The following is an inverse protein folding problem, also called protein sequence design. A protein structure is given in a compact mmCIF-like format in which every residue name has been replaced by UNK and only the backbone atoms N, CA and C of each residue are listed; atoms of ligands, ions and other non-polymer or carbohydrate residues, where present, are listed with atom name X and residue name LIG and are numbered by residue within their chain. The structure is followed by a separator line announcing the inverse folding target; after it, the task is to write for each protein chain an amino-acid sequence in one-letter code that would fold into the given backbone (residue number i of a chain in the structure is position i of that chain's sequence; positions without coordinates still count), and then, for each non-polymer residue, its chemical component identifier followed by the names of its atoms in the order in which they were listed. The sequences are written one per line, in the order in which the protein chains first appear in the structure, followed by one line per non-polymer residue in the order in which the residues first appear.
data_IF_122897470336
#
_entry.id   IF_122897470336
#
_cell.length_a   1.000
_cell.length_b   1.000
_cell.length_c   1.000
_cell.angle_alpha   90.00
_cell.angle_beta   90.00
_cell.angle_gamma   90.00
#
_symmetry.space_group_name_H-M   'P 1'
#
loop_
_entity.id
_entity.type
_entity.pdbx_description
1 polymer ?
#
# COMPACT_ATOMS: atom_id res chain seq x y z
N UNK A 1 -12.86 3.49 -25.54
CA UNK A 1 -14.28 3.11 -26.07
C UNK A 1 -14.37 2.23 -24.69
N UNK A 2 -15.63 2.59 -24.33
CA UNK A 2 -16.99 1.78 -22.78
C UNK A 2 -17.91 1.10 -23.56
N UNK A 3 -18.16 0.09 -23.45
CA UNK A 3 -19.51 -0.20 -23.16
C UNK A 3 -20.24 -0.49 -21.95
N UNK A 4 -21.47 0.17 -21.20
CA UNK A 4 -22.01 -0.04 -20.78
C UNK A 4 -23.37 -0.51 -20.74
N UNK A 5 -23.87 -0.49 -19.25
CA UNK A 5 -25.51 -1.34 -19.43
C UNK A 5 -26.45 -0.29 -19.70
N UNK A 6 -27.87 -0.25 -20.05
CA UNK A 6 -28.70 0.61 -20.20
C UNK A 6 -28.58 1.89 -18.80
N UNK A 7 -28.50 0.69 -17.83
CA UNK A 7 -28.68 1.66 -16.42
C UNK A 7 -27.35 2.85 -16.33
N UNK A 8 -26.11 2.04 -16.94
CA UNK A 8 -24.86 2.91 -16.41
C UNK A 8 -24.36 4.14 -17.29
N UNK A 9 -25.47 4.02 -18.93
CA UNK A 9 -24.56 4.70 -20.30
C UNK A 9 -24.61 6.24 -19.93
N UNK A 10 -25.49 7.03 -19.09
CA UNK A 10 -25.85 8.15 -19.27
C UNK A 10 -24.68 8.54 -18.23
N UNK A 11 -24.35 7.87 -17.23
CA UNK A 11 -23.14 8.09 -16.50
C UNK A 11 -21.60 7.49 -16.98
N UNK A 12 -21.92 6.99 -17.81
CA UNK A 12 -20.09 6.93 -18.57
C UNK A 12 -20.04 7.84 -19.48
N UNK A 13 -21.28 8.43 -20.54
CA UNK A 13 -21.03 9.13 -21.18
C UNK A 13 -20.93 10.69 -20.46
N UNK A 14 -21.09 11.04 -19.01
CA UNK A 14 -20.89 12.12 -18.30
C UNK A 14 -19.27 12.17 -17.78
N UNK A 15 -18.83 10.98 -17.47
CA UNK A 15 -18.30 10.74 -16.47
C UNK A 15 -16.74 10.25 -16.86
N UNK A 16 -16.68 9.29 -18.02
CA UNK A 16 -15.78 8.65 -19.11
C UNK A 16 -14.80 9.90 -19.02
N UNK A 17 -13.16 9.50 -19.61
CA UNK A 17 -12.61 10.16 -20.70
C UNK A 17 -12.77 8.83 -21.88
N UNK A 18 -13.29 7.65 -22.22
CA UNK A 18 -13.27 7.17 -23.47
C UNK A 18 -13.68 8.31 -24.64
N UNK A 19 -13.75 8.15 -26.01
CA UNK A 19 -13.75 8.75 -27.17
C UNK A 19 -15.20 8.21 -27.45
N UNK A 20 -15.24 7.01 -26.90
CA UNK A 20 -16.88 6.11 -27.43
C UNK A 20 -17.36 5.51 -26.30
N UNK A 21 -19.03 6.04 -26.26
CA UNK A 21 -19.20 4.74 -24.80
C UNK A 21 -20.63 4.48 -25.64
N UNK A 22 -21.00 3.00 -25.89
CA UNK A 22 -21.44 2.55 -26.49
C UNK A 22 -22.74 1.69 -25.88
N UNK A 23 -23.87 1.51 -25.74
CA UNK A 23 -24.89 0.72 -25.27
C UNK A 23 -24.44 -1.07 -24.95
N UNK A 24 -24.70 -1.44 -24.61
CA UNK A 24 -23.93 -3.41 -24.30
C UNK A 24 -25.72 -4.15 -24.75
N UNK A 25 -26.95 -3.53 -24.50
CA UNK A 25 -28.53 -3.73 -24.78
C UNK A 25 -28.27 -3.50 -26.48
N UNK A 26 -28.04 -2.48 -26.95
CA UNK A 26 -28.05 -1.96 -28.19
C UNK A 26 -27.16 -3.23 -29.14
N UNK A 27 -25.70 -3.55 -29.01
CA UNK A 27 -24.40 -4.64 -29.21
C UNK A 27 -25.36 -5.80 -29.06
N UNK A 28 -26.43 -6.52 -28.11
CA UNK A 28 -27.10 -7.65 -27.47
C UNK A 28 -28.10 -7.76 -28.78
N UNK A 29 -28.66 -6.58 -28.56
CA UNK A 29 -29.87 -6.89 -30.35
C UNK A 29 -29.15 -7.07 -31.45
N UNK A 30 -28.36 -6.14 -31.80
CA UNK A 30 -27.42 -6.45 -33.25
C UNK A 30 -26.62 -8.35 -33.80
N UNK A 31 -26.31 -8.64 -32.09
CA UNK A 31 -25.99 -10.17 -32.01
C UNK A 31 -26.95 -10.97 -32.56
N UNK A 32 -28.17 -10.80 -31.80
CA UNK A 32 -29.18 -11.52 -31.69
C UNK A 32 -29.88 -11.45 -33.35
N UNK A 33 -29.92 -10.78 -33.68
CA UNK A 33 -30.33 -10.09 -35.22
C UNK A 33 -29.24 -10.99 -36.28
N UNK A 34 -28.24 -11.23 -35.70
CA UNK A 34 -27.05 -11.74 -36.41
C UNK A 34 -27.31 -13.81 -36.09
N UNK A 35 -28.18 -14.03 -35.31
CA UNK A 35 -28.74 -15.59 -34.90
C UNK A 35 -27.63 -15.89 -33.99
N UNK A 36 -27.16 -15.31 -33.13
CA UNK A 36 -26.48 -15.52 -32.06
C UNK A 36 -27.53 -15.82 -30.66
N UNK A 37 -26.77 -17.00 -30.55
CA UNK A 37 -27.43 -17.53 -29.40
C UNK A 37 -26.38 -17.82 -28.33
N UNK A 38 -26.51 -17.77 -26.81
CA UNK A 38 -25.62 -17.16 -25.72
C UNK A 38 -24.67 -16.17 -25.73
N UNK A 39 -25.49 -15.19 -25.96
CA UNK A 39 -24.61 -14.14 -25.80
C UNK A 39 -23.61 -13.54 -24.54
N UNK A 40 -22.62 -13.77 -24.51
CA UNK A 40 -21.71 -13.50 -23.37
C UNK A 40 -21.60 -11.70 -23.17
N UNK A 41 -20.51 -11.37 -21.90
CA UNK A 41 -19.64 -10.30 -22.39
C UNK A 41 -18.39 -10.50 -23.23
N UNK A 42 -17.66 -11.88 -23.61
CA UNK A 42 -16.71 -11.80 -24.57
C UNK A 42 -17.10 -11.79 -25.83
N UNK A 43 -18.06 -12.09 -25.95
CA UNK A 43 -18.94 -12.42 -27.53
C UNK A 43 -19.35 -10.80 -27.87
N UNK A 44 -20.24 -9.70 -26.66
CA UNK A 44 -20.03 -8.11 -27.10
C UNK A 44 -19.14 -7.27 -27.80
N UNK A 45 -17.47 -8.29 -26.33
CA UNK A 45 -15.96 -7.62 -26.45
C UNK A 45 -15.90 -7.36 -28.20
N UNK A 46 -16.12 -9.00 -29.00
CA UNK A 46 -15.26 -9.51 -29.78
C UNK A 46 -16.12 -8.96 -30.91
N UNK A 47 -17.83 -8.44 -30.64
CA UNK A 47 -18.16 -8.30 -31.63
C UNK A 47 -17.55 -6.48 -31.92
N UNK A 48 -17.25 -5.46 -31.08
CA UNK A 48 -17.12 -4.27 -30.79
C UNK A 48 -15.53 -4.62 -31.66
N UNK A 49 -14.67 -5.22 -31.29
CA UNK A 49 -13.49 -5.18 -31.50
C UNK A 49 -13.23 -5.51 -33.50
N UNK A 50 -14.35 -6.14 -33.65
CA UNK A 50 -14.50 -6.47 -35.33
C UNK A 50 -14.63 -5.39 -35.93
N UNK A 51 -15.89 -4.76 -35.07
CA UNK A 51 -16.52 -3.54 -36.13
C UNK A 51 -15.60 -2.50 -36.07
N UNK A 52 -14.71 -2.74 -35.72
CA UNK A 52 -13.56 -1.15 -35.65
C UNK A 52 -12.42 -1.96 -36.11
N UNK A 53 -12.07 -3.51 -37.10
CA UNK A 53 -10.92 -3.88 -37.80
C UNK A 53 -9.81 -4.54 -36.91
N UNK A 54 -10.08 -4.30 -35.45
CA UNK A 54 -9.28 -5.00 -34.50
C UNK A 54 -9.43 -6.41 -34.26
N UNK A 55 -7.58 -7.28 -34.67
CA UNK A 55 -8.43 -8.46 -34.34
C UNK A 55 -6.91 -8.69 -33.31
N UNK A 56 -6.34 -7.93 -32.75
CA UNK A 56 -5.61 -8.37 -31.46
C UNK A 56 -5.67 -7.56 -30.56
N UNK A 57 -5.73 -8.07 -29.02
CA UNK A 57 -5.99 -7.14 -27.90
C UNK A 57 -4.53 -7.52 -27.47
N UNK A 58 -4.41 -6.17 -25.88
CA UNK A 58 -3.65 -5.92 -25.47
C UNK A 58 -3.91 -6.61 -24.13
N UNK A 59 -3.67 -6.92 -23.46
CA UNK A 59 -4.52 -7.50 -21.86
C UNK A 59 -3.97 -7.49 -20.35
N UNK A 60 -4.33 -7.29 -19.68
CA UNK A 60 -3.11 -7.06 -18.19
C UNK A 60 -2.83 -9.23 -17.83
N UNK A 61 -1.57 -8.89 -17.35
CA UNK A 61 -1.40 -10.45 -16.70
C UNK A 61 -2.19 -10.85 -16.43
N UNK A 62 -2.61 -10.65 -15.43
CA UNK A 62 -4.13 -11.37 -14.46
C UNK A 62 -5.73 -11.40 -15.63
N UNK A 63 -5.72 -10.88 -16.81
CA UNK A 63 -7.03 -10.81 -17.76
C UNK A 63 -7.26 -12.81 -17.98
N UNK A 64 -8.75 -12.76 -16.91
CA UNK A 64 -9.53 -14.16 -16.94
C UNK A 64 -9.13 -15.39 -17.90
N UNK A 65 -8.40 -16.37 -17.85
CA UNK A 65 -7.88 -17.33 -18.55
C UNK A 65 -9.43 -17.50 -19.63
N UNK A 66 -10.33 -17.49 -19.48
CA UNK A 66 -11.39 -18.21 -19.72
C UNK A 66 -12.26 -17.00 -20.76
N UNK A 67 -11.72 -15.76 -20.76
CA UNK A 67 -12.15 -14.81 -21.32
C UNK A 67 -10.98 -14.60 -22.61
N UNK A 68 -10.05 -15.13 -22.34
CA UNK A 68 -9.03 -15.18 -23.79
C UNK A 68 -9.07 -15.96 -24.47
N UNK A 69 -9.37 -17.44 -23.93
CA UNK A 69 -10.04 -18.58 -24.59
C UNK A 69 -10.93 -18.24 -25.41
N UNK A 70 -12.02 -16.98 -25.14
CA UNK A 70 -13.33 -17.19 -25.88
C UNK A 70 -12.75 -16.17 -26.71
N UNK A 71 -12.37 -15.34 -26.65
CA UNK A 71 -11.50 -13.87 -27.98
C UNK A 71 -10.80 -14.38 -28.62
N UNK A 72 -9.81 -15.28 -28.58
CA UNK A 72 -9.05 -16.84 -29.36
C UNK A 72 -10.00 -16.96 -29.92
N UNK A 73 -11.36 -17.85 -29.58
CA UNK A 73 -11.94 -18.66 -30.37
C UNK A 73 -12.67 -17.76 -31.41
N UNK A 74 -13.24 -16.26 -31.20
CA UNK A 74 -13.42 -15.90 -31.83
C UNK A 74 -12.29 -14.90 -32.96
N UNK A 75 -11.60 -15.50 -32.77
CA UNK A 75 -10.53 -14.81 -33.79
C UNK A 75 -9.61 -13.26 -33.91
N UNK A 76 -9.88 -12.77 -32.54
CA UNK A 76 -8.90 -12.27 -31.69
C UNK A 76 -8.08 -12.60 -31.06
N UNK A 77 -6.56 -12.81 -31.93
CA UNK A 77 -5.38 -12.57 -31.00
C UNK A 77 -5.25 -11.90 -29.26
N UNK A 78 -4.81 -12.28 -28.39
CA UNK A 78 -4.32 -11.97 -27.40
C UNK A 78 -3.43 -12.48 -26.63
N UNK A 79 -2.31 -11.11 -26.55
CA UNK A 79 -1.27 -11.21 -25.67
C UNK A 79 -1.70 -10.30 -24.40
N UNK A 80 -0.53 -11.41 -23.23
CA UNK A 80 -0.91 -10.67 -21.56
C UNK A 80 0.86 -9.84 -21.84
N UNK A 81 0.44 -8.63 -21.02
CA UNK A 81 1.25 -7.48 -20.85
C UNK A 81 1.18 -8.13 -19.31
N UNK A 82 3.00 -7.79 -18.35
CA UNK A 82 3.09 -7.67 -17.14
C UNK A 82 2.78 -6.65 -16.95
N UNK A 83 2.12 -6.30 -15.43
CA UNK A 83 1.95 -5.10 -14.32
C UNK A 83 3.53 -4.09 -14.61
N UNK A 84 3.29 -2.86 -14.56
CA UNK A 84 2.01 -2.05 -14.75
C UNK A 84 1.60 -2.47 -15.93
N UNK A 85 0.02 -2.58 -16.23
CA UNK A 85 -0.42 -2.47 -17.36
C UNK A 85 -0.46 -1.12 -18.16
N UNK A 86 -0.16 0.16 -17.15
CA UNK A 86 -0.55 1.33 -18.06
C UNK A 86 0.92 2.39 -16.95
N UNK A 87 2.06 1.97 -17.56
CA UNK A 87 3.41 2.39 -17.09
C UNK A 87 3.31 3.90 -16.78
N UNK A 88 2.49 4.87 -17.20
CA UNK A 88 2.08 6.43 -17.12
C UNK A 88 1.72 6.49 -15.61
N UNK A 89 1.08 5.57 -14.91
CA UNK A 89 0.69 5.72 -13.52
C UNK A 89 1.71 5.64 -12.48
N UNK A 90 2.80 5.18 -13.08
CA UNK A 90 4.36 4.80 -12.03
C UNK A 90 4.66 6.68 -12.03
N UNK A 91 3.77 7.33 -12.59
CA UNK A 91 4.98 8.51 -12.62
C UNK A 91 3.45 9.47 -12.41
N UNK A 92 3.47 10.61 -11.24
CA UNK A 92 2.71 10.96 -10.92
C UNK A 92 2.28 12.34 -11.62
N UNK A 93 1.20 12.81 -11.45
CA UNK A 93 0.95 14.39 -11.85
C UNK A 93 0.47 14.85 -10.55
N UNK A 94 0.33 16.12 -10.53
CA UNK A 94 0.49 17.10 -9.41
C UNK A 94 -0.67 16.67 -8.72
N UNK A 95 -1.93 16.54 -9.00
CA UNK A 95 -3.15 16.58 -8.76
C UNK A 95 -3.36 15.34 -8.20
N UNK A 96 -2.17 14.02 -8.53
CA UNK A 96 -2.44 12.21 -7.94
C UNK A 96 -1.75 12.56 -6.69
N UNK A 97 -0.82 13.48 -6.78
CA UNK A 97 0.43 13.54 -5.80
C UNK A 97 -0.31 14.66 -4.59
N UNK A 98 -1.34 15.55 -4.92
CA UNK A 98 -2.12 15.84 -4.37
C UNK A 98 -2.72 15.17 -3.41
N UNK A 99 -4.34 14.23 -4.01
CA UNK A 99 -4.46 13.24 -3.46
C UNK A 99 -3.79 12.30 -2.63
N UNK A 100 -2.74 11.68 -3.27
CA UNK A 100 -2.21 11.19 -1.52
C UNK A 100 -1.84 11.62 -0.99
N UNK A 101 -1.59 12.85 -0.99
CA UNK A 101 -0.92 13.80 0.08
C UNK A 101 -2.35 13.88 1.11
N UNK A 102 -3.64 14.12 0.30
CA UNK A 102 -4.73 14.44 1.45
C UNK A 102 -5.45 13.20 2.19
N UNK A 103 -4.93 12.00 1.25
CA UNK A 103 -5.30 10.52 1.78
C UNK A 103 -3.99 10.75 2.80
N UNK A 104 -3.28 10.82 2.60
CA UNK A 104 -1.76 10.66 4.04
C UNK A 104 -2.34 11.67 5.45
N UNK A 105 -2.87 12.98 4.96
CA UNK A 105 -3.06 13.85 5.88
C UNK A 105 -4.23 13.18 7.01
N UNK A 106 -5.26 12.39 6.34
CA UNK A 106 -6.66 11.93 6.84
C UNK A 106 -5.77 10.76 8.11
N UNK A 107 -5.01 9.73 6.74
CA UNK A 107 -3.99 8.67 7.88
C UNK A 107 -3.36 9.20 8.99
N UNK A 108 -2.90 10.65 8.97
CA UNK A 108 -1.98 10.93 10.41
C UNK A 108 -2.96 11.62 11.33
N UNK A 109 -3.75 11.93 11.30
CA UNK A 109 -4.44 12.27 12.28
C UNK A 109 -5.08 10.57 12.65
N UNK A 110 -5.85 9.94 11.98
CA UNK A 110 -6.51 8.76 12.30
C UNK A 110 -5.11 7.95 13.79
N UNK A 111 -3.78 7.88 13.37
CA UNK A 111 -2.87 7.66 13.99
C UNK A 111 -2.35 8.57 15.28
N UNK A 112 -2.90 10.28 14.97
CA UNK A 112 -2.66 10.87 16.25
C UNK A 112 -4.22 10.33 17.21
N UNK A 113 -5.55 9.92 16.29
CA UNK A 113 -6.54 9.84 17.90
C UNK A 113 -5.85 8.48 18.72
N UNK A 114 -5.20 7.42 18.04
CA UNK A 114 -4.81 6.11 18.10
C UNK A 114 -4.03 6.70 19.75
N UNK A 115 -3.01 7.84 19.11
CA UNK A 115 -1.85 7.76 20.25
C UNK A 115 -2.32 8.42 21.51
N UNK A 116 -3.59 9.48 20.95
CA UNK A 116 -3.53 10.20 22.03
C UNK A 116 -4.52 8.78 23.13
N UNK A 117 -5.40 7.81 22.62
CA UNK A 117 -6.05 6.63 23.19
C UNK A 117 -4.62 6.08 24.48
N UNK A 118 -3.51 5.76 23.55
CA UNK A 118 -2.11 5.33 23.89
C UNK A 118 -1.95 6.34 25.39
N UNK A 119 -1.92 7.61 25.59
CA UNK A 119 -1.12 8.66 26.11
C UNK A 119 -2.17 8.61 27.28
N UNK A 120 -3.44 8.54 27.09
CA UNK A 120 -4.40 8.65 28.30
C UNK A 120 -4.82 7.35 28.45
N UNK A 121 -4.05 6.03 28.09
CA UNK A 121 -4.03 4.55 28.83
C UNK A 121 -3.56 4.78 30.52
N UNK A 122 -3.25 3.85 31.37
CA UNK A 122 -3.06 3.79 32.25
C UNK A 122 -2.45 2.25 32.48
N UNK A 123 -0.94 2.43 32.73
CA UNK A 123 -0.12 0.80 32.92
C UNK A 123 -0.67 0.06 34.57
N UNK A 124 -0.96 -0.87 34.03
CA UNK A 124 -1.38 -1.77 35.24
C UNK A 124 -0.76 -3.15 35.06
N UNK A 125 -0.10 -3.64 36.09
CA UNK A 125 0.62 -4.70 35.75
C UNK A 125 1.80 -4.35 34.48
N UNK A 126 1.60 -5.67 33.70
CA UNK A 126 2.35 -5.98 32.01
C UNK A 126 1.79 -5.06 30.90
N UNK A 127 0.27 -4.75 31.41
CA UNK A 127 -0.93 -4.31 30.11
C UNK A 127 -1.08 -2.64 30.37
N UNK A 128 -2.18 -2.32 29.40
CA UNK A 128 -2.66 -1.16 29.34
C UNK A 128 -4.00 -0.98 29.04
N UNK A 129 -4.91 0.07 30.46
CA UNK A 129 -5.96 -0.39 30.65
C UNK A 129 -6.27 1.32 29.85
N UNK A 130 -7.45 1.53 28.89
CA UNK A 130 -7.87 2.76 29.10
C UNK A 130 -9.66 2.24 29.43
N UNK A 131 -10.22 3.85 30.08
CA UNK A 131 -11.57 4.08 30.74
C UNK A 131 -12.00 2.64 31.44
N UNK A 132 -11.08 2.20 32.12
CA UNK A 132 -11.73 0.79 32.87
C UNK A 132 -11.35 -0.34 32.56
N UNK A 133 -11.09 -0.11 31.22
CA UNK A 133 -11.02 -1.60 30.82
C UNK A 133 -9.69 -1.98 30.23
N UNK A 134 -8.94 -3.00 29.57
CA UNK A 134 -8.25 -3.84 28.97
C UNK A 134 -7.97 -3.01 27.54
N UNK A 135 -7.00 -2.41 27.19
CA UNK A 135 -6.56 -1.86 25.82
C UNK A 135 -6.10 -2.92 25.30
N UNK A 136 -6.84 -2.94 23.97
CA UNK A 136 -6.31 -3.92 22.92
C UNK A 136 -5.87 -2.98 21.83
N UNK A 137 -5.26 -4.14 20.70
CA UNK A 137 -5.45 -3.95 19.83
C UNK A 137 -6.30 -3.40 18.75
N UNK A 138 -7.15 -4.71 18.99
CA UNK A 138 -8.67 -3.97 18.18
C UNK A 138 -9.56 -2.74 18.77
N UNK A 139 -8.98 -2.45 20.12
CA UNK A 139 -9.61 -1.11 20.25
C UNK A 139 -9.12 0.59 19.24
N UNK A 140 -7.74 0.07 19.70
CA UNK A 140 -6.67 1.04 18.68
C UNK A 140 -7.28 0.72 17.43
N UNK A 141 -7.35 -0.01 16.29
CA UNK A 141 -7.79 -0.15 15.09
C UNK A 141 -9.34 0.29 14.68
N UNK A 142 -9.94 -0.06 16.26
CA UNK A 142 -11.48 0.76 16.14
C UNK A 142 -11.25 2.73 15.85
N UNK A 143 -10.32 3.13 16.92
CA UNK A 143 -10.13 4.51 16.54
C UNK A 143 -9.61 4.65 15.42
N UNK A 144 -8.80 4.23 14.83
CA UNK A 144 -7.99 4.36 13.41
C UNK A 144 -9.34 4.59 12.57
N UNK A 145 -9.59 3.12 12.42
CA UNK A 145 -10.95 3.31 11.24
C UNK A 145 -12.08 3.97 11.73
N UNK A 146 -13.00 4.26 12.92
CA UNK A 146 -13.36 5.45 12.71
C UNK A 146 -13.18 6.92 12.27
N UNK A 147 -11.76 6.80 12.55
CA UNK A 147 -11.43 8.47 12.29
C UNK A 147 -10.78 8.75 10.92
N UNK A 148 -10.24 7.71 10.37
CA UNK A 148 -10.51 7.39 8.64
C UNK A 148 -11.78 7.56 7.74
N UNK A 149 -12.79 6.86 8.26
CA UNK A 149 -13.97 6.70 7.58
C UNK A 149 -14.83 7.62 7.76
N UNK A 150 -14.37 8.71 8.72
CA UNK A 150 -14.87 10.59 8.92
C UNK A 150 -14.83 11.37 7.99
N UNK A 151 -13.59 10.50 7.22
CA UNK A 151 -12.62 11.76 6.36
C UNK A 151 -12.94 10.39 4.44
N UNK A 152 -13.90 10.06 4.45
CA UNK A 152 -14.29 8.61 3.41
C UNK A 152 -12.69 8.15 3.28
N UNK A 153 -11.82 7.70 3.61
CA UNK A 153 -10.75 6.84 3.81
C UNK A 153 -11.44 5.72 4.17
N UNK A 154 -11.20 4.85 4.11
CA UNK A 154 -11.59 3.47 3.90
C UNK A 154 -9.96 2.96 4.35
N UNK A 155 -9.59 2.03 5.27
CA UNK A 155 -8.78 0.83 5.62
C UNK A 155 -9.19 -0.24 5.65
N UNK A 156 -8.44 -1.56 5.34
CA UNK A 156 -8.89 -2.55 5.70
C UNK A 156 -7.00 -2.98 6.12
N UNK A 157 -7.32 -4.15 6.89
CA UNK A 157 -6.27 -4.80 7.09
C UNK A 157 -4.93 -3.86 8.03
N UNK A 158 -5.45 -2.72 8.69
CA UNK A 158 -5.07 -2.04 9.45
C UNK A 158 -3.97 -3.11 10.72
N UNK A 159 -3.08 -2.74 10.90
CA UNK A 159 -1.86 -3.12 11.91
C UNK A 159 -1.74 -2.82 13.23
N UNK A 160 -1.76 -3.21 14.09
CA UNK A 160 -1.74 -2.79 15.51
C UNK A 160 -1.23 -3.81 16.61
N UNK A 161 0.44 -4.44 16.01
CA UNK A 161 0.66 -5.60 16.65
C UNK A 161 1.75 -4.84 17.86
N UNK A 162 1.68 -5.97 18.86
CA UNK A 162 2.68 -5.77 19.91
C UNK A 162 3.62 -6.65 20.52
N UNK A 163 4.78 -6.40 20.51
CA UNK A 163 5.86 -7.40 20.97
C UNK A 163 6.15 -8.05 20.47
N UNK A 164 6.13 -9.61 20.78
CA UNK A 164 6.61 -10.50 19.52
C UNK A 164 5.27 -10.93 18.62
N UNK A 165 4.26 -10.25 18.87
CA UNK A 165 3.39 -10.30 17.46
C UNK A 165 4.14 -8.63 16.13
N UNK A 166 4.81 -8.32 16.48
CA UNK A 166 5.63 -7.67 15.63
C UNK A 166 6.69 -8.38 14.77
N UNK A 167 6.69 -9.47 15.26
CA UNK A 167 8.14 -10.17 14.64
C UNK A 167 7.70 -10.92 13.56
N UNK A 168 5.98 -10.69 12.98
CA UNK A 168 5.25 -10.88 11.57
C UNK A 168 5.07 -10.02 11.48
N UNK A 169 5.85 -8.98 10.37
CA UNK A 169 5.32 -7.97 9.76
C UNK A 169 4.00 -7.49 9.09
N UNK A 170 3.37 -8.60 9.25
CA UNK A 170 1.85 -8.72 8.16
C UNK A 170 0.82 -8.93 9.09
N UNK A 171 1.18 -9.75 10.79
CA UNK A 171 0.34 -9.57 11.83
C UNK A 171 -0.25 -8.26 12.06
N UNK A 172 -1.91 -8.45 11.81
CA UNK A 172 -2.49 -7.09 12.30
C UNK A 172 -2.82 -7.00 13.61
N UNK A 173 -2.34 -7.60 14.41
CA UNK A 173 -2.08 -7.86 16.51
C UNK A 173 -3.34 -8.52 16.83
N UNK A 174 -3.24 -8.90 17.83
CA UNK A 174 -5.16 -9.41 18.56
C UNK A 174 -4.56 -9.08 20.20
N UNK A 175 -5.75 -8.79 20.58
CA UNK A 175 -5.78 -8.65 22.24
C UNK A 175 -5.22 -7.43 23.28
N UNK A 176 -4.51 -7.95 24.22
CA UNK A 176 -3.91 -7.15 25.05
C UNK A 176 -2.84 -6.37 24.68
N UNK A 177 -2.59 -5.11 24.73
CA UNK A 177 -1.70 -4.61 24.56
C UNK A 177 -0.66 -4.85 25.98
N UNK A 178 0.86 -4.68 25.63
CA UNK A 178 1.91 -4.96 26.73
C UNK A 178 2.23 -3.28 26.73
N UNK A 179 2.77 -2.92 28.06
CA UNK A 179 3.17 -1.78 28.44
C UNK A 179 4.56 -1.97 28.18
N UNK A 180 5.29 -0.66 28.25
CA UNK A 180 7.03 -1.01 28.32
C UNK A 180 7.22 -1.77 26.46
N UNK A 181 6.20 -2.36 25.77
CA UNK A 181 6.98 -2.82 25.05
C UNK A 181 6.61 -2.02 23.63
N UNK A 182 6.87 -2.60 22.73
CA UNK A 182 6.55 -1.89 21.32
C UNK A 182 5.40 -2.19 20.67
N UNK A 183 4.67 -1.45 20.47
CA UNK A 183 3.34 -1.02 19.43
C UNK A 183 3.89 -0.79 17.68
N UNK A 184 3.71 -1.30 17.05
CA UNK A 184 3.49 -1.31 15.51
C UNK A 184 2.43 -1.14 14.78
N UNK A 185 2.22 0.41 14.37
CA UNK A 185 0.81 0.73 13.89
C UNK A 185 1.34 1.06 12.27
N UNK A 186 0.44 0.48 11.46
CA UNK A 186 0.98 0.23 10.20
C UNK A 186 -0.56 0.69 9.58
N UNK A 187 -0.95 1.75 8.74
CA UNK A 187 -1.87 2.02 8.32
C UNK A 187 -2.02 2.43 6.95
N UNK A 188 -2.70 1.67 6.47
CA UNK A 188 -2.58 2.01 4.15
C UNK A 188 -4.24 2.42 4.02
N UNK A 189 -4.83 3.12 4.13
CA UNK A 189 -6.28 3.80 3.81
C UNK A 189 -6.38 3.78 2.07
N UNK A 190 -7.13 3.75 1.76
CA UNK A 190 -7.80 4.41 0.09
C UNK A 190 -8.74 5.17 0.64
N UNK A 191 -8.38 6.64 -0.31
CA UNK A 191 -9.78 7.84 -0.10
C UNK A 191 -11.25 7.15 -0.80
N UNK A 192 -12.08 6.88 -0.70
CA UNK A 192 -13.38 6.71 -1.43
C UNK A 192 -13.42 7.58 -2.58
N UNK A 193 -12.88 8.82 -2.49
CA UNK A 193 -13.57 10.07 -3.46
C UNK A 193 -12.40 10.41 -4.39
N UNK A 194 -11.09 9.62 -4.04
CA UNK A 194 -9.78 10.21 -5.01
C UNK A 194 -9.11 8.70 -5.18
N UNK A 195 -9.37 7.80 -4.87
CA UNK A 195 -9.12 5.99 -5.31
C UNK A 195 -7.84 5.79 -4.57
N UNK A 196 -7.22 7.05 -4.51
CA UNK A 196 -5.26 7.37 -3.87
C UNK A 196 -5.35 6.27 -2.31
N UNK A 197 -4.37 5.75 -2.45
CA UNK A 197 -3.85 5.24 -1.45
C UNK A 197 -2.84 6.41 -0.67
N UNK A 198 -3.08 6.17 0.95
CA UNK A 198 -1.70 6.21 1.74
C UNK A 198 -1.04 5.71 2.69
N UNK A 199 0.50 5.08 2.82
CA UNK A 199 0.94 4.35 3.78
C UNK A 199 1.62 4.81 4.73
N UNK A 200 1.64 4.68 6.21
CA UNK A 200 2.07 5.15 7.31
C UNK A 200 2.56 4.05 8.26
N UNK A 201 3.59 3.94 8.75
CA UNK A 201 4.01 3.24 9.79
C UNK A 201 4.94 4.19 10.69
N UNK A 202 4.34 3.64 12.07
CA UNK A 202 5.03 4.48 13.48
C UNK A 202 5.24 3.23 14.36
N UNK A 203 6.05 3.14 15.22
CA UNK A 203 6.12 2.04 16.77
C UNK A 203 6.57 3.34 17.82
N UNK A 204 5.50 3.04 18.84
CA UNK A 204 5.14 3.63 20.12
C UNK A 204 5.71 2.20 21.27
N UNK A 205 5.85 2.80 22.02
CA UNK A 205 6.33 2.47 23.20
C UNK A 205 5.05 2.76 24.53
N UNK A 206 3.91 2.65 24.68
CA UNK A 206 3.49 3.09 26.65
C UNK A 206 4.37 2.81 27.39
N UNK A 207 4.98 4.10 28.28
CA UNK A 207 5.86 3.48 29.48
C UNK A 207 7.35 3.45 28.68
N UNK A 208 8.54 2.79 29.11
CA UNK A 208 9.58 2.50 29.00
C UNK A 208 10.08 1.90 28.39
N UNK A 209 11.10 2.35 27.09
CA UNK A 209 11.31 1.74 26.29
C UNK A 209 12.91 1.07 26.45
N UNK A 210 12.67 -0.66 26.64
CA UNK A 210 14.35 -1.19 26.89
C UNK A 210 14.98 -0.27 26.13
N UNK A 211 16.61 -0.41 26.41
CA UNK A 211 17.66 -0.16 25.78
C UNK A 211 18.08 -0.81 24.13
N UNK A 212 17.05 -2.14 24.40
CA UNK A 212 17.40 -3.07 22.94
C UNK A 212 16.25 -2.29 22.13
N UNK A 213 14.90 -2.16 22.30
CA UNK A 213 14.26 -1.22 21.60
C UNK A 213 14.41 0.07 21.20
N UNK A 214 15.06 0.94 22.11
CA UNK A 214 15.67 2.42 21.83
C UNK A 214 16.60 2.06 21.03
N UNK A 215 17.85 1.08 20.91
CA UNK A 215 19.11 1.13 19.88
C UNK A 215 17.87 0.90 18.86
N UNK A 216 17.21 -0.40 18.41
CA UNK A 216 16.79 -0.70 17.03
C UNK A 216 15.80 0.78 16.77
N UNK A 217 15.31 0.92 17.70
CA UNK A 217 14.35 2.45 16.91
C UNK A 217 15.06 3.49 16.30
N UNK A 218 16.06 4.00 16.77
CA UNK A 218 17.21 4.78 16.09
C UNK A 218 18.00 3.69 15.14
N UNK A 219 18.30 3.11 15.18
CA UNK A 219 19.11 2.37 13.82
C UNK A 219 18.11 2.17 12.74
N UNK A 220 16.75 1.84 13.07
CA UNK A 220 15.45 2.17 11.67
C UNK A 220 15.92 3.39 11.54
N UNK A 221 15.60 4.36 12.52
CA UNK A 221 15.20 5.60 12.15
C UNK A 221 16.32 6.28 11.19
N UNK A 222 17.98 5.62 11.78
CA UNK A 222 18.88 6.32 10.75
C UNK A 222 19.05 5.46 9.61
N UNK A 223 18.09 4.62 9.56
CA UNK A 223 18.62 3.06 8.39
C UNK A 223 17.54 4.48 7.00
N UNK A 224 16.09 4.88 7.49
CA UNK A 224 15.52 5.58 6.80
C UNK A 224 16.22 6.45 6.26
N UNK A 225 17.11 7.51 6.65
CA UNK A 225 17.63 9.01 6.63
C UNK A 225 18.58 8.23 5.49
N UNK A 226 19.58 6.97 5.11
CA UNK A 226 20.17 6.74 4.38
C UNK A 226 19.87 6.54 3.01
N UNK A 227 17.98 6.14 2.72
CA UNK A 227 17.57 5.91 1.95
C UNK A 227 17.17 7.52 1.77
N UNK A 228 16.23 8.33 2.48
CA UNK A 228 15.89 9.76 1.78
C UNK A 228 17.25 10.18 1.00
N UNK A 229 18.57 9.75 1.24
CA UNK A 229 19.69 10.93 1.05
C UNK A 229 20.21 10.13 -0.19
N UNK A 230 19.51 8.77 -0.96
CA UNK A 230 20.08 7.98 -2.30
C UNK A 230 18.43 8.21 -3.37
N UNK A 231 17.59 8.50 -2.47
CA UNK A 231 16.43 8.74 -3.08
C UNK A 231 16.58 9.80 -4.32
N UNK A 232 15.92 9.95 -5.43
CA UNK A 232 16.33 10.46 -6.75
C UNK A 232 16.24 9.92 -7.85
N UNK A 233 15.82 10.86 -8.85
CA UNK A 233 15.74 10.24 -10.18
C UNK A 233 17.16 9.31 -11.07
N UNK A 234 16.80 8.28 -11.24
CA UNK A 234 17.95 7.02 -11.89
C UNK A 234 18.68 7.02 -10.35
N UNK A 235 18.44 6.81 -9.48
CA UNK A 235 18.81 5.96 -8.15
C UNK A 235 18.37 4.44 -8.67
N UNK A 236 19.49 3.41 -7.91
CA UNK A 236 19.16 1.95 -8.21
C UNK A 236 18.64 1.23 -6.88
N UNK A 237 17.33 1.04 -6.60
CA UNK A 237 16.03 0.85 -5.59
C UNK A 237 17.12 -0.32 -4.90
N UNK A 238 18.25 -1.51 -5.36
CA UNK A 238 19.09 -2.60 -5.51
C UNK A 238 19.42 -2.08 -4.42
N UNK A 239 20.09 -0.85 -4.96
CA UNK A 239 21.27 -0.17 -4.30
C UNK A 239 21.07 0.31 -2.63
N UNK A 240 19.72 1.10 -2.56
CA UNK A 240 19.57 1.39 -1.21
C UNK A 240 18.98 0.74 -0.38
N UNK A 241 18.65 -0.20 -0.76
CA UNK A 241 18.26 -1.50 0.01
C UNK A 241 19.56 -2.24 1.01
N UNK A 242 20.07 -2.46 -0.17
CA UNK A 242 21.56 -3.24 0.02
C UNK A 242 22.18 -2.35 1.30
N UNK A 243 22.44 -1.17 1.36
CA UNK A 243 23.10 -0.15 1.84
C UNK A 243 22.42 -0.36 3.37
N UNK A 244 21.45 0.14 3.68
CA UNK A 244 20.70 0.03 4.78
C UNK A 244 20.92 -1.65 5.14
N UNK A 245 20.86 -2.42 4.50
CA UNK A 245 20.99 -4.09 5.02
C UNK A 245 22.36 -4.27 5.56
N UNK A 246 23.37 -3.36 4.86
CA UNK A 246 24.55 -3.54 5.55
C UNK A 246 24.72 -2.42 6.76
N UNK A 247 24.08 -1.38 6.38
CA UNK A 247 24.18 -0.58 7.90
C UNK A 247 23.28 -1.05 9.04
N UNK A 248 22.47 -1.63 9.02
CA UNK A 248 21.84 -2.38 10.26
C UNK A 248 22.36 -3.83 10.64
N UNK A 249 23.37 -4.48 9.22
CA UNK A 249 24.25 -5.64 10.15
C UNK A 249 25.61 -4.85 10.65
N UNK A 250 26.09 -4.27 10.47
CA UNK A 250 26.91 -3.27 10.86
C UNK A 250 26.60 -2.65 12.61
N UNK A 251 25.52 -2.71 12.59
CA UNK A 251 25.27 -2.11 14.20
C UNK A 251 24.74 -2.91 15.20
N UNK A 252 24.69 -4.72 14.13
CA UNK A 252 24.15 -5.55 15.09
C UNK A 252 23.49 -6.20 14.97
N UNK A 253 22.43 -5.40 13.73
CA UNK A 253 21.03 -6.35 13.65
C UNK A 253 21.37 -7.34 12.78
N UNK A 254 21.04 -8.84 13.00
CA UNK A 254 21.85 -9.68 11.79
C UNK A 254 20.13 -9.58 11.33
N UNK A 255 20.20 -10.18 9.91
CA UNK A 255 18.76 -10.81 9.33
C UNK A 255 19.25 -12.07 8.67
N UNK A 256 18.33 -13.60 9.44
CA UNK A 256 18.42 -14.84 9.11
C UNK A 256 17.82 -15.59 9.92
N UNK A 257 17.26 -16.19 10.07
CA UNK A 257 16.82 -17.71 10.78
C UNK A 257 17.37 -17.70 12.08
N UNK A 258 16.26 -17.87 12.89
CA UNK A 258 16.50 -17.60 14.53
C UNK A 258 15.41 -18.01 15.21
N UNK A 259 15.79 -19.43 15.77
CA UNK A 259 14.56 -19.79 16.40
C UNK A 259 13.97 -20.73 15.79
N UNK A 260 14.24 -21.30 14.47
CA UNK A 260 13.27 -21.26 13.84
C UNK A 260 12.67 -20.49 12.46
N UNK A 261 12.30 -19.39 12.93
CA UNK A 261 11.77 -18.12 12.04
C UNK A 261 12.91 -17.20 11.55
N UNK A 262 12.30 -16.69 10.21
CA UNK A 262 12.94 -15.54 9.65
C UNK A 262 12.88 -14.30 10.79
N UNK A 263 14.04 -13.21 11.19
CA UNK A 263 14.01 -12.66 11.57
C UNK A 263 15.33 -11.25 11.31
N UNK A 264 15.16 -9.57 11.66
CA UNK A 264 15.88 -9.19 11.23
C UNK A 264 15.06 -8.05 10.16
N UNK A 265 15.80 -8.15 9.31
CA UNK A 265 15.15 -6.55 7.81
C UNK A 265 15.12 -8.26 6.85
N UNK A 266 14.27 -8.32 6.78
CA UNK A 266 13.63 -9.33 5.48
C UNK A 266 12.62 -8.77 4.07
N UNK A 267 12.08 -7.71 4.73
CA UNK A 267 11.61 -7.16 3.65
C UNK A 267 11.87 -6.34 2.71
N UNK A 268 11.25 -5.66 1.58
CA UNK A 268 11.90 -4.60 0.88
C UNK A 268 12.13 -3.13 1.95
N UNK A 269 12.56 -2.08 1.23
CA UNK A 269 13.00 -0.47 1.78
C UNK A 269 11.40 -0.08 1.72
N UNK A 270 10.94 -0.06 0.35
CA UNK A 270 10.12 0.20 0.09
C UNK A 270 9.16 -0.62 -1.35
N UNK A 271 8.03 0.41 -1.71
CA UNK A 271 7.39 0.03 -2.51
C UNK A 271 6.51 1.54 -3.39
N UNK A 272 6.12 1.74 -4.56
CA UNK A 272 5.71 2.70 -4.87
C UNK A 272 4.10 2.61 -4.55
N UNK A 273 3.29 3.64 -4.28
CA UNK A 273 1.80 3.91 -4.05
C UNK A 273 1.14 4.42 -5.36
N UNK A 274 -0.07 4.44 -5.17
CA UNK A 274 -1.08 5.40 -5.96
C UNK A 274 -2.42 5.04 -6.25
N UNK A 275 -3.17 4.28 -7.24
CA UNK A 275 -4.18 4.01 -6.72
C UNK A 275 -4.01 2.37 -6.65
N UNK A 276 -3.15 1.63 -6.63
CA UNK A 276 -3.06 0.29 -5.99
C UNK A 276 -1.77 1.08 -4.80
N UNK A 277 -2.23 0.37 -3.31
CA UNK A 277 -0.90 0.17 -2.43
C UNK A 277 0.22 -0.21 -3.00
N UNK A 278 0.77 -1.22 -3.60
CA UNK A 278 1.95 -1.57 -4.14
C UNK A 278 1.67 -1.80 -5.61
N UNK A 279 2.19 -0.82 -5.65
CA UNK A 279 3.04 -0.67 -7.56
C UNK A 279 4.08 0.23 -7.44
N UNK A 280 5.01 -0.47 -8.82
CA UNK A 280 6.43 -0.32 -8.87
C UNK A 280 6.50 1.16 -8.93
N UNK A 281 7.81 1.81 -8.82
CA UNK A 281 8.84 1.12 -8.20
C UNK A 281 8.83 0.17 -7.25
N UNK A 282 10.02 -0.64 -6.65
CA UNK A 282 10.37 -1.22 -5.60
C UNK A 282 11.69 -0.60 -5.22
N UNK A 283 11.36 -0.54 -4.07
CA UNK A 283 13.04 0.02 -3.01
C UNK A 283 13.63 -1.57 -2.67
N UNK A 284 13.94 -2.80 -3.03
CA UNK A 284 14.51 -3.68 -2.79
C UNK A 284 15.32 -4.35 -3.65
N UNK A 285 15.70 -5.88 -2.86
CA UNK A 285 16.32 -6.60 -3.65
C UNK A 285 15.91 -7.04 -4.76
N UNK A 286 14.68 -6.35 -5.72
CA UNK A 286 14.64 -6.13 -7.00
C UNK A 286 15.36 -4.74 -7.90
N UNK A 287 15.81 -4.90 -8.59
CA UNK A 287 16.67 -3.85 -9.82
C UNK A 287 15.82 -2.90 -9.87
N UNK A 288 15.26 -2.06 -9.95
CA UNK A 288 14.26 -0.95 -10.40
C UNK A 288 14.85 0.62 -9.85
N UNK A 289 14.70 1.23 -11.02
CA UNK A 289 15.37 2.68 -11.48
C UNK A 289 14.43 3.65 -10.96
N UNK A 290 14.44 4.42 -10.15
CA UNK A 290 13.56 5.39 -9.95
C UNK A 290 13.15 6.42 -11.00
N UNK A 291 12.43 7.01 -10.75
CA UNK A 291 12.26 8.37 -11.65
C UNK A 291 11.39 9.30 -11.18
N UNK A 292 11.60 10.66 -11.49
CA UNK A 292 10.79 11.85 -10.79
C UNK A 292 9.31 11.97 -11.15
N UNK A 293 8.67 12.04 -9.94
CA UNK A 293 7.26 12.20 -9.77
C UNK A 293 7.06 10.89 -8.94
N UNK A 294 7.10 9.97 -9.25
CA UNK A 294 7.54 8.41 -8.58
C UNK A 294 6.55 8.86 -6.91
N UNK A 295 5.79 8.29 -6.64
CA UNK A 295 5.37 8.21 -5.18
C UNK A 295 5.81 7.19 -4.34
N UNK A 296 6.51 6.69 -3.46
CA UNK A 296 7.25 5.20 -2.96
C UNK A 296 7.38 5.67 -1.20
N UNK A 297 6.74 4.61 -0.26
CA UNK A 297 7.31 4.26 0.57
C UNK A 297 9.09 4.42 0.98
N UNK A 298 9.37 4.86 2.61
CA UNK A 298 10.31 4.34 2.61
C UNK A 298 10.19 3.46 3.75
N UNK A 299 10.32 2.16 4.52
CA UNK A 299 9.56 1.53 5.50
C UNK A 299 10.94 0.74 6.41
N UNK A 300 11.87 0.95 6.40
CA UNK A 300 12.88 0.16 6.98
C UNK A 300 12.47 -0.63 8.52
N UNK A 301 12.86 -1.76 8.68
CA UNK A 301 11.87 -2.79 9.94
C UNK A 301 13.00 -3.57 10.48
N UNK A 302 13.12 -3.67 11.97
CA UNK A 302 13.61 -4.50 12.41
C UNK A 302 12.97 -5.49 13.44
N UNK A 303 12.78 -6.70 12.95
CA UNK A 303 11.74 -7.35 13.76
C UNK A 303 13.09 -8.94 14.51
N UNK A 304 12.99 -8.85 16.23
CA UNK A 304 13.20 -10.08 16.77
C UNK A 304 12.33 -10.61 17.91
N UNK A 305 12.42 -11.91 17.77
CA UNK A 305 11.75 -12.44 19.24
C UNK A 305 12.18 -12.09 20.51
N UNK A 306 11.24 -11.70 20.61
CA UNK A 306 11.49 -11.67 22.42
C UNK A 306 11.83 -9.92 23.23
N UNK A 307 12.18 -9.67 21.93
CA UNK A 307 12.47 -7.72 21.90
C UNK A 307 11.37 -7.05 21.28
N UNK A 308 11.12 -7.64 20.11
CA UNK A 308 9.89 -6.94 19.66
C UNK A 308 10.05 -6.45 17.87
N UNK A 309 9.59 -5.51 17.79
CA UNK A 309 9.66 -5.19 16.18
C UNK A 309 9.92 -3.42 16.72
N UNK A 310 10.46 -2.92 15.29
CA UNK A 310 10.32 -1.70 14.83
C UNK A 310 10.38 -1.46 13.21
N UNK A 311 9.16 -0.70 13.09
CA UNK A 311 9.02 -0.21 11.23
C UNK A 311 9.11 1.14 11.56
N UNK A 312 9.52 2.05 10.96
CA UNK A 312 9.25 3.39 10.54
C UNK A 312 8.65 3.54 9.41
N UNK A 313 8.05 4.61 8.19
CA UNK A 313 7.67 4.36 7.42
C UNK A 313 7.27 5.84 6.74
N UNK A 314 7.52 6.36 5.91
CA UNK A 314 6.89 7.55 5.19
C UNK A 314 7.01 7.61 3.74
N UNK A 315 5.96 8.54 3.50
CA UNK A 315 5.89 8.32 1.48
C UNK A 315 6.73 9.66 0.84
N UNK A 316 7.55 9.49 -0.27
CA UNK A 316 8.07 10.59 -0.85
C UNK A 316 7.93 11.07 -1.94
N UNK A 317 8.20 11.79 -2.66
CA UNK A 317 8.16 12.09 -3.65
C UNK A 317 9.56 11.77 -4.56
N UNK A 318 10.04 10.93 -5.57
CA UNK A 318 11.34 11.30 -5.86
C UNK A 318 11.42 12.72 -6.53
N UNK A 319 11.87 13.32 -6.36
CA UNK A 319 12.74 13.96 -7.43
C UNK A 319 13.83 14.36 -8.11
N UNK A 320 14.29 14.98 -9.45
CA UNK A 320 15.85 14.52 -9.98
C UNK A 320 16.86 14.91 -9.05
N UNK A 321 16.76 15.47 -7.83
CA UNK A 321 18.55 15.36 -7.33
C UNK A 321 18.03 14.90 -5.98
N UNK A 322 16.95 15.03 -5.53
CA UNK A 322 16.94 14.54 -4.20
C UNK A 322 15.05 14.10 -4.14
N UNK A 323 14.54 13.34 -2.91
CA UNK A 323 12.77 12.98 -2.84
C UNK A 323 12.64 14.37 -1.74
N UNK A 324 11.21 14.31 -2.13
CA UNK A 324 10.56 15.36 -0.77
C UNK A 324 9.37 14.36 0.02
N UNK A 325 9.55 14.44 1.27
CA UNK A 325 8.83 13.83 2.00
C UNK A 325 7.58 14.05 2.33
N UNK A 326 6.35 13.36 2.06
CA UNK A 326 5.30 13.69 2.11
C UNK A 326 4.45 14.12 3.62
N UNK A 327 5.37 12.55 4.40
CA UNK A 327 4.84 12.52 5.43
C UNK A 327 5.29 13.41 6.40
N UNK A 328 4.24 14.10 7.67
CA UNK A 328 4.53 15.09 8.63
C UNK A 328 4.36 14.50 9.94
N UNK A 329 3.95 13.08 10.18
CA UNK A 329 3.64 13.06 11.71
C UNK A 329 5.05 12.72 11.97
N UNK A 330 5.19 13.07 13.40
CA UNK A 330 5.96 13.68 14.28
C UNK A 330 6.83 11.39 14.68
N UNK A 331 8.31 11.61 14.80
CA UNK A 331 9.12 10.18 14.82
C UNK A 331 9.42 10.57 16.53
N UNK A 332 8.68 9.96 17.41
CA UNK A 332 9.09 9.50 18.40
C UNK A 332 8.50 8.07 19.28
N UNK A 333 9.22 7.58 20.09
CA UNK A 333 9.16 6.11 20.40
C UNK A 333 8.21 6.09 22.16
N UNK A 334 8.37 6.91 23.14
CA UNK A 334 7.77 6.62 23.83
C UNK A 334 6.70 7.65 24.02
N UNK A 335 5.34 7.05 25.16
CA UNK A 335 4.45 8.04 25.03
C UNK A 335 3.46 7.81 26.40
#
# INVERSE_FOLDING_TARGET
IIMASDLELDRAKKESAADTVLSTSEIIRQLKKKGASNITQVSIAAFVLKSKGMTKVLVPYHFPFIYAEELIEKGIAVHAKSDPFYESRTIKTKEEIKAITETLRHTERAIEAAVQVLKHSKIKGKYLDFEGKRLTSEDIKRVINVKLMENNCIASHTIVSCFNDCVDPHNQGSGPLLANQSIIMDVFPHSSETLYFADITRTFVRGKASSKIKKMYQTVHEGQKIAFAQIRQNADGSKIHRDIQMFFEKNGFKTGVMNGRMQGFFHGTGHGVGIEIHEPPRISISKDMLQTNQVVTVEPGLYYQDIGGVRLEDMVVVGEKSCTNLTKFPLYLEV
#
